data_IF_306362025296
#
_entry.id   IF_306362025296
#
_cell.length_a   1.000
_cell.length_b   1.000
_cell.length_c   1.000
_cell.angle_alpha   90.00
_cell.angle_beta   90.00
_cell.angle_gamma   90.00
#
_symmetry.space_group_name_H-M   'P 1'
#
loop_
_entity.id
_entity.type
_entity.pdbx_description
1 polymer ?
#
# COMPACT_ATOMS: atom_id res chain seq x y z
N UNK A 1 0.96 22.92 32.61
CA UNK A 1 0.81 22.58 31.54
C UNK A 1 -0.55 22.03 30.75
N UNK A 2 -1.10 22.40 29.50
CA UNK A 2 -1.72 22.48 29.24
C UNK A 2 -2.47 21.23 28.36
N UNK A 3 -3.00 19.95 28.47
CA UNK A 3 -2.83 18.57 27.97
C UNK A 3 -3.75 19.43 26.44
N UNK A 4 -2.62 18.38 25.58
CA UNK A 4 -2.68 18.39 24.07
C UNK A 4 -4.08 17.50 23.88
N UNK A 5 -5.24 18.25 23.70
CA UNK A 5 -6.51 17.93 23.62
C UNK A 5 -6.49 16.73 22.29
N UNK A 6 -6.09 15.86 22.66
CA UNK A 6 -5.69 15.22 21.31
C UNK A 6 -7.29 15.33 20.34
N UNK A 7 -7.30 15.29 19.34
CA UNK A 7 -8.74 15.51 18.46
C UNK A 7 -8.95 14.18 18.30
N UNK A 8 -10.33 13.81 18.66
CA UNK A 8 -11.30 12.16 18.83
C UNK A 8 -10.84 11.39 17.18
N UNK A 9 -10.21 10.22 17.07
CA UNK A 9 -9.79 9.70 16.08
C UNK A 9 -11.20 9.57 15.32
N UNK A 10 -10.48 9.73 13.93
CA UNK A 10 -11.46 9.78 12.88
C UNK A 10 -12.65 8.52 13.14
N UNK A 11 -13.41 7.98 12.65
CA UNK A 11 -13.95 6.50 12.70
C UNK A 11 -13.83 5.55 11.92
N UNK A 12 -12.83 4.66 12.56
CA UNK A 12 -12.03 4.02 11.88
C UNK A 12 -12.61 3.16 10.32
N UNK A 13 -14.01 3.24 10.77
CA UNK A 13 -14.60 2.18 9.56
C UNK A 13 -14.63 3.46 8.17
N UNK A 14 -15.39 4.85 8.70
CA UNK A 14 -15.02 6.06 7.84
C UNK A 14 -13.85 6.13 7.05
N UNK A 15 -12.46 5.91 7.90
CA UNK A 15 -11.30 5.78 7.01
C UNK A 15 -11.19 4.63 5.98
N UNK A 16 -11.19 3.53 6.51
CA UNK A 16 -11.23 2.20 6.17
C UNK A 16 -12.09 2.21 4.51
N UNK A 17 -13.35 2.57 4.74
CA UNK A 17 -14.28 2.80 3.72
C UNK A 17 -13.12 3.65 2.71
N UNK A 18 -12.96 5.31 2.65
CA UNK A 18 -12.60 5.79 2.03
C UNK A 18 -11.04 5.30 1.36
N UNK A 19 -10.34 4.74 2.04
CA UNK A 19 -9.17 4.38 1.75
C UNK A 19 -9.81 2.83 0.21
N UNK A 20 -10.39 2.00 1.04
CA UNK A 20 -11.04 1.13 -0.38
C UNK A 20 -11.68 2.02 -1.35
N UNK A 21 -12.73 2.82 -0.83
CA UNK A 21 -12.79 3.38 -2.63
C UNK A 21 -11.80 4.02 -3.17
N UNK A 22 -10.49 4.36 -3.02
CA UNK A 22 -9.13 5.39 -3.60
C UNK A 22 -8.98 3.81 -4.18
N UNK A 23 -8.26 2.70 -3.43
CA UNK A 23 -7.94 1.71 -4.01
C UNK A 23 -9.16 0.67 -4.91
N UNK A 24 -10.31 0.53 -4.95
CA UNK A 24 -10.97 0.58 -6.44
C UNK A 24 -10.91 1.38 -7.69
N UNK A 25 -11.06 2.23 -7.39
CA UNK A 25 -11.23 3.52 -8.58
C UNK A 25 -10.04 4.05 -9.51
N UNK A 26 -8.78 3.95 -8.43
CA UNK A 26 -7.57 4.32 -8.83
C UNK A 26 -7.46 5.81 -8.77
N UNK A 27 -8.67 6.62 -8.10
CA UNK A 27 -8.88 8.22 -8.61
C UNK A 27 -7.93 8.81 -6.96
N UNK A 28 -7.29 9.80 -7.86
CA UNK A 28 -6.64 10.63 -6.55
C UNK A 28 -7.02 11.01 -5.71
N UNK A 29 -6.49 11.28 -4.08
CA UNK A 29 -6.79 11.46 -3.25
C UNK A 29 -7.75 12.50 -3.21
N UNK A 30 -7.31 13.62 -4.23
CA UNK A 30 -8.58 14.74 -3.51
C UNK A 30 -9.75 14.74 -3.96
N UNK A 31 -10.20 13.82 -5.08
CA UNK A 31 -11.05 13.32 -5.58
C UNK A 31 -11.87 12.63 -4.42
N UNK A 32 -11.56 12.39 -3.70
CA UNK A 32 -12.51 11.37 -2.64
C UNK A 32 -13.84 12.18 -2.14
N UNK A 33 -15.08 11.34 -2.55
CA UNK A 33 -16.33 12.06 -1.76
C UNK A 33 -16.15 12.01 -0.48
N UNK A 34 -16.88 13.40 0.00
CA UNK A 34 -17.41 13.72 0.75
C UNK A 34 -17.73 12.80 2.25
N UNK A 35 -18.26 11.93 1.61
CA UNK A 35 -19.18 10.95 2.65
C UNK A 35 -18.01 10.06 3.56
N UNK A 36 -16.41 10.14 2.84
CA UNK A 36 -16.00 9.60 3.36
C UNK A 36 -14.61 10.03 4.38
N UNK A 37 -15.23 11.27 4.33
CA UNK A 37 -14.39 12.25 5.38
C UNK A 37 -13.21 13.15 4.35
N UNK A 38 -12.55 13.87 5.15
CA UNK A 38 -11.22 14.61 4.60
C UNK A 38 -10.43 13.75 4.02
N UNK A 39 -9.97 13.71 2.70
CA UNK A 39 -9.01 13.41 2.06
C UNK A 39 -7.73 12.78 2.61
N UNK A 40 -7.36 14.24 3.22
CA UNK A 40 -5.75 14.46 4.14
C UNK A 40 -5.80 13.63 5.29
N UNK A 41 -7.21 13.31 6.24
CA UNK A 41 -7.29 12.34 7.05
C UNK A 41 -7.30 10.74 6.37
N UNK A 42 -7.95 10.74 5.56
CA UNK A 42 -7.66 9.13 5.13
C UNK A 42 -6.60 8.99 4.33
N UNK A 43 -6.10 9.63 3.69
CA UNK A 43 -4.49 9.58 3.01
C UNK A 43 -3.10 9.10 4.25
N UNK A 44 -3.62 10.20 5.44
CA UNK A 44 -2.44 10.09 6.36
C UNK A 44 -2.70 8.68 7.16
N UNK A 45 -4.12 8.16 7.06
CA UNK A 45 -4.14 6.92 7.67
C UNK A 45 -3.56 6.14 6.95
N UNK A 46 -4.30 5.84 6.09
CA UNK A 46 -3.00 5.09 4.91
C UNK A 46 -2.15 4.96 4.96
N UNK A 47 -0.56 6.13 4.88
CA UNK A 47 0.18 6.03 4.93
C UNK A 47 0.50 5.71 6.58
N UNK A 48 0.35 5.68 8.00
CA UNK A 48 0.23 5.42 8.74
C UNK A 48 0.17 3.85 8.89
N UNK A 49 -0.89 3.27 8.64
CA UNK A 49 -1.08 1.92 8.60
C UNK A 49 0.18 1.22 7.76
N UNK A 50 0.00 1.85 6.67
CA UNK A 50 1.55 1.16 5.93
C UNK A 50 2.68 1.38 6.80
N UNK A 51 3.29 2.02 7.17
CA UNK A 51 4.41 2.14 7.52
C UNK A 51 4.47 1.35 9.39
N UNK A 52 2.81 1.32 10.27
CA UNK A 52 2.85 0.95 11.09
C UNK A 52 2.66 -1.17 10.36
N UNK A 53 2.96 -1.43 9.12
CA UNK A 53 2.73 -3.01 8.44
C UNK A 53 1.26 -3.53 9.06
N UNK A 54 0.55 -2.56 9.18
CA UNK A 54 -1.18 -3.40 9.22
C UNK A 54 -1.49 -3.51 7.92
N UNK A 55 -1.05 -3.26 6.82
CA UNK A 55 -2.17 -3.64 5.73
C UNK A 55 -1.22 -5.18 5.62
N UNK A 56 -0.21 -5.99 5.80
CA UNK A 56 0.36 -7.17 5.49
C UNK A 56 -0.52 -7.80 6.51
N UNK A 57 -0.47 -7.38 7.90
CA UNK A 57 -1.28 -8.19 8.69
C UNK A 57 -2.69 -8.50 8.56
N UNK A 58 -3.37 -7.36 7.68
CA UNK A 58 -5.06 -7.50 7.69
C UNK A 58 -5.25 -8.76 6.72
N UNK A 59 -3.91 -8.65 5.12
CA UNK A 59 -3.99 -9.93 4.33
C UNK A 59 -4.21 -10.74 5.04
N UNK A 60 -2.92 -11.18 5.98
CA UNK A 60 -2.86 -12.35 6.14
C UNK A 60 -4.00 -12.72 7.27
N UNK A 61 -4.14 -12.21 8.09
CA UNK A 61 -5.16 -12.51 8.46
C UNK A 61 -6.78 -13.02 7.91
N UNK A 62 -7.17 -11.97 6.65
CA UNK A 62 -8.01 -12.28 6.13
C UNK A 62 -7.79 -13.51 5.08
N UNK A 63 -6.59 -13.88 4.80
CA UNK A 63 -6.04 -15.01 4.26
C UNK A 63 -6.35 -16.42 4.68
N UNK A 64 -5.79 -15.76 5.76
CA UNK A 64 -6.15 -17.27 6.93
C UNK A 64 -7.67 -17.59 7.54
N UNK A 65 -8.11 -16.65 7.64
CA UNK A 65 -9.78 -16.68 7.60
C UNK A 65 -10.62 -17.83 6.21
N UNK A 66 -9.70 -16.84 4.89
CA UNK A 66 -10.48 -17.51 3.70
C UNK A 66 -10.17 -18.74 3.36
N UNK A 67 -8.75 -19.50 3.97
CA UNK A 67 -8.32 -20.80 3.87
C UNK A 67 -8.91 -21.37 4.64
N UNK A 68 -9.15 -21.59 6.04
CA UNK A 68 -9.93 -22.09 6.98
C UNK A 68 -11.72 -22.47 6.37
N UNK A 69 -12.28 -21.45 5.08
CA UNK A 69 -13.42 -21.80 4.61
C UNK A 69 -13.45 -22.62 3.51
N UNK A 70 -12.40 -22.65 3.10
CA UNK A 70 -12.11 -23.51 1.80
C UNK A 70 -12.08 -22.69 0.44
N UNK A 71 -11.86 -21.12 0.02
CA UNK A 71 -11.99 -20.32 -0.44
C UNK A 71 -10.86 -19.64 -1.06
N UNK A 72 -9.57 -20.42 -0.80
CA UNK A 72 -8.40 -20.19 -1.30
C UNK A 72 -7.69 -21.50 -2.35
N UNK A 73 -7.43 -21.38 -3.15
CA UNK A 73 -7.58 -22.46 -3.87
C UNK A 73 -5.53 -21.91 -4.35
N UNK A 74 -4.83 -22.86 -3.61
CA UNK A 74 -3.39 -22.57 -3.50
C UNK A 74 -2.55 -23.05 -5.18
N UNK A 75 -3.13 -24.06 -5.57
CA UNK A 75 -2.81 -24.54 -6.95
C UNK A 75 -2.45 -23.50 -8.01
N UNK A 76 -3.77 -22.51 -7.93
CA UNK A 76 -3.92 -21.39 -8.50
C UNK A 76 -2.62 -20.31 -8.33
N UNK A 77 -2.14 -19.63 -8.82
CA UNK A 77 -1.35 -18.57 -9.31
C UNK A 77 -1.53 -17.25 -10.21
N UNK A 78 -2.10 -16.52 -9.34
CA UNK A 78 -2.03 -15.41 -10.18
C UNK A 78 -0.78 -14.50 -10.13
N UNK A 79 0.10 -14.33 -11.01
CA UNK A 79 1.35 -13.21 -11.25
C UNK A 79 1.18 -12.21 -11.63
N UNK A 80 1.38 -11.25 -10.51
CA UNK A 80 1.13 -9.58 -11.21
C UNK A 80 2.59 -9.04 -11.56
N UNK A 81 2.94 -8.50 -12.57
CA UNK A 81 4.28 -7.66 -12.65
C UNK A 81 4.39 -6.28 -13.13
N UNK A 82 5.27 -5.58 -12.36
CA UNK A 82 5.44 -4.30 -12.46
C UNK A 82 6.31 -3.30 -13.07
N UNK A 83 6.39 -2.34 -14.05
CA UNK A 83 7.21 -2.32 -14.97
C UNK A 83 7.72 -0.74 -14.58
N UNK A 84 8.91 -0.51 -13.86
CA UNK A 84 9.39 0.56 -13.34
C UNK A 84 10.42 0.91 -14.52
N UNK A 85 10.10 1.84 -15.18
CA UNK A 85 10.98 2.26 -16.26
C UNK A 85 12.55 3.02 -15.26
N UNK A 86 13.50 2.19 -15.50
CA UNK A 86 14.84 3.04 -14.84
C UNK A 86 15.28 4.41 -15.31
N UNK A 87 15.92 5.36 -14.81
CA UNK A 87 16.42 6.81 -14.77
C UNK A 87 17.14 6.87 -16.13
N UNK A 88 17.39 7.60 -17.12
CA UNK A 88 18.37 7.74 -18.17
C UNK A 88 19.75 7.28 -17.75
N UNK A 89 19.70 7.84 -16.40
CA UNK A 89 21.39 8.02 -15.26
C UNK A 89 21.77 6.61 -14.87
N UNK A 90 20.91 5.94 -14.86
CA UNK A 90 20.93 4.08 -14.30
C UNK A 90 21.41 3.64 -15.10
N UNK A 91 22.20 3.87 -16.68
CA UNK A 91 23.09 2.55 -17.16
C UNK A 91 24.17 3.11 -16.47
N UNK A 92 25.02 1.94 -15.96
CA UNK A 92 26.38 2.24 -15.55
C UNK A 92 27.32 2.50 -16.53
N UNK A 93 28.26 3.28 -16.16
CA UNK A 93 29.52 3.67 -17.28
C UNK A 93 30.33 2.23 -17.80
N UNK A 94 31.12 2.25 -18.48
CA UNK A 94 31.44 1.42 -19.40
C UNK A 94 32.40 0.22 -19.00
N UNK A 95 32.56 -0.86 -18.58
CA UNK A 95 33.35 -1.64 -18.19
C UNK A 95 34.09 -1.87 -19.15
N UNK A 96 35.90 -1.61 -18.87
CA UNK A 96 37.10 -2.17 -19.36
C UNK A 96 36.97 -3.40 -19.11
N UNK A 97 37.31 -4.47 -20.28
CA UNK A 97 37.62 -5.68 -19.56
C UNK A 97 38.99 -5.58 -19.29
N UNK A 98 39.08 -6.42 -18.42
CA UNK A 98 40.66 -6.57 -17.51
C UNK A 98 40.95 -7.83 -18.49
N UNK A 99 42.12 -7.86 -19.08
CA UNK A 99 43.54 -8.44 -20.01
C UNK A 99 43.52 -10.17 -19.04
N UNK A 100 42.83 -11.07 -19.47
CA UNK A 100 43.11 -12.27 -19.27
C UNK A 100 45.00 -12.55 -19.10
N UNK A 101 45.61 -12.50 -18.18
CA UNK A 101 47.37 -13.27 -17.63
C UNK A 101 47.14 -14.40 -18.12
N UNK A 102 47.66 -15.00 -19.40
CA UNK A 102 48.05 -16.35 -19.57
C UNK A 102 49.70 -16.29 -18.71
#
# INVERSE_FOLDING_TARGET
>A
MKPRTAKPNHDHRQVINGILWILRTGAPWRDLPEPYGKWQSVATGFYRWQKAQIWPSIRESLQGSADQQGKIDWEVHDVDGSVIRAHQHAAGGKQEAKPQKN
#
